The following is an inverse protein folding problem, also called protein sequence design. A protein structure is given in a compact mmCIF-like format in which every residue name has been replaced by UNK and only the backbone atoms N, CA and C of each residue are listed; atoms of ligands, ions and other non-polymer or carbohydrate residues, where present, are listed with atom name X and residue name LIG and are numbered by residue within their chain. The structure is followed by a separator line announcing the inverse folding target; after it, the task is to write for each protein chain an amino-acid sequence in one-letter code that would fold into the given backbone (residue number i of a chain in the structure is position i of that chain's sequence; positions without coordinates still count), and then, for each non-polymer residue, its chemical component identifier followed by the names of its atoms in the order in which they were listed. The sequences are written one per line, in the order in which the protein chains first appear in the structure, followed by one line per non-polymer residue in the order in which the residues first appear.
data_IF_333481851897
#
_entry.id   IF_333481851897
#
_cell.length_a   1.000
_cell.length_b   1.000
_cell.length_c   1.000
_cell.angle_alpha   90.00
_cell.angle_beta   90.00
_cell.angle_gamma   90.00
#
_symmetry.space_group_name_H-M   'P 1'
#
loop_
_entity.id
_entity.type
_entity.pdbx_description
1 polymer ?
#
# COMPACT_ATOMS: atom_id res chain seq x y z
N UNK A 1 -9.43 -18.04 21.37
CA UNK A 1 -8.79 -17.21 21.40
C UNK A 1 -7.18 -17.86 20.71
N UNK A 2 -6.72 -17.37 19.33
CA UNK A 2 -5.81 -17.72 19.44
C UNK A 2 -4.44 -17.64 19.94
N UNK A 3 -3.47 -19.04 19.94
CA UNK A 3 -2.20 -19.28 20.61
C UNK A 3 -1.15 -18.79 19.57
N UNK A 4 -1.41 -17.46 18.85
CA UNK A 4 -0.14 -16.95 18.01
C UNK A 4 0.66 -15.84 18.46
N UNK A 5 0.54 -15.76 19.89
CA UNK A 5 1.49 -15.10 20.93
C UNK A 5 2.43 -15.59 20.45
N UNK A 6 2.68 -16.99 21.26
CA UNK A 6 4.06 -17.71 21.30
C UNK A 6 4.91 -17.68 19.99
N UNK A 7 4.96 -17.95 18.76
CA UNK A 7 5.47 -17.56 17.60
C UNK A 7 6.21 -16.26 17.01
N UNK A 8 7.09 -16.67 16.41
CA UNK A 8 8.07 -15.17 15.31
C UNK A 8 7.08 -14.66 14.34
N UNK A 9 7.30 -13.77 13.73
CA UNK A 9 6.61 -13.01 13.02
C UNK A 9 6.49 -14.36 11.73
N UNK A 10 7.74 -14.80 11.47
CA UNK A 10 7.74 -15.43 9.83
C UNK A 10 6.99 -16.90 10.36
N UNK A 11 6.85 -17.40 11.45
CA UNK A 11 5.97 -18.55 11.60
C UNK A 11 4.37 -17.72 11.52
N UNK A 12 4.09 -17.17 12.11
CA UNK A 12 3.04 -16.36 12.05
C UNK A 12 2.12 -15.99 10.47
N UNK A 13 2.99 -15.70 9.68
CA UNK A 13 2.52 -15.19 8.52
C UNK A 13 2.57 -16.81 7.80
N UNK A 14 3.39 -18.10 8.01
CA UNK A 14 3.09 -18.67 7.39
C UNK A 14 1.46 -19.47 7.83
N UNK A 15 1.36 -19.62 9.04
CA UNK A 15 -0.02 -19.64 9.87
C UNK A 15 -1.15 -19.28 9.76
N UNK A 16 -0.62 -17.95 8.62
CA UNK A 16 -2.13 -17.00 9.35
C UNK A 16 -3.04 -17.45 8.25
N UNK A 17 -4.58 -16.88 8.13
CA UNK A 17 -6.21 -17.44 7.42
C UNK A 17 -5.85 -18.57 7.45
N UNK A 18 -4.81 -19.68 8.24
CA UNK A 18 -5.15 -21.45 8.41
C UNK A 18 -6.33 -21.36 9.01
N UNK A 19 -7.45 -22.29 8.30
CA UNK A 19 -8.65 -23.02 8.74
C UNK A 19 -7.97 -24.07 10.20
N UNK A 20 -7.95 -24.29 11.16
CA UNK A 20 -7.55 -25.73 11.10
C UNK A 20 -8.49 -26.47 11.47
N UNK A 21 -10.02 -26.64 11.48
CA UNK A 21 -11.05 -27.12 10.72
C UNK A 21 -11.57 -27.33 9.50
N UNK A 22 -10.71 -27.45 8.85
CA UNK A 22 -10.71 -27.47 7.40
C UNK A 22 -10.73 -29.18 7.02
N UNK A 23 -11.65 -29.72 6.41
CA UNK A 23 -11.51 -31.60 6.18
C UNK A 23 -10.44 -31.47 5.03
N UNK A 24 -10.33 -30.72 4.39
CA UNK A 24 -8.74 -30.60 3.26
C UNK A 24 -7.96 -30.88 3.83
N UNK A 25 -7.00 -31.98 3.38
CA UNK A 25 -6.13 -32.22 3.49
C UNK A 25 -4.78 -31.77 2.87
N UNK A 26 -5.18 -30.82 1.79
CA UNK A 26 -3.88 -30.75 1.43
C UNK A 26 -3.25 -29.20 1.70
N UNK A 27 -2.16 -29.04 1.70
CA UNK A 27 -1.33 -27.97 2.57
C UNK A 27 -1.78 -26.82 2.34
N UNK A 28 -2.16 -26.03 1.00
CA UNK A 28 -2.75 -25.10 0.23
C UNK A 28 -4.41 -25.57 0.28
N UNK A 29 -4.80 -24.53 0.44
CA UNK A 29 -6.15 -24.14 -0.02
C UNK A 29 -7.15 -24.20 -1.44
N UNK A 30 -8.25 -24.72 -1.66
CA UNK A 30 -8.95 -24.95 -2.79
C UNK A 30 -9.04 -23.43 -3.39
N UNK A 31 -9.74 -23.49 -4.64
CA UNK A 31 -9.92 -22.23 -5.25
C UNK A 31 -11.65 -22.47 -5.24
N UNK A 32 -12.17 -21.50 -4.29
CA UNK A 32 -13.48 -21.64 -4.82
C UNK A 32 -14.25 -20.53 -5.74
N UNK A 33 -14.91 -21.50 -6.96
CA UNK A 33 -14.97 -20.52 -7.73
C UNK A 33 -16.72 -21.12 -7.95
N UNK A 34 -17.61 -19.64 -7.51
CA UNK A 34 -18.97 -19.74 -7.90
C UNK A 34 -20.04 -18.23 -7.18
N UNK A 35 -20.67 -18.44 -8.12
CA UNK A 35 -21.84 -17.21 -7.60
C UNK A 35 -23.04 -17.91 -6.59
N UNK A 36 -23.47 -19.02 -7.05
CA UNK A 36 -24.75 -19.33 -5.65
C UNK A 36 -24.52 -20.33 -4.79
N UNK A 37 -25.03 -19.61 -3.82
CA UNK A 37 -24.48 -20.94 -2.60
C UNK A 37 -25.79 -21.70 -2.49
N UNK A 38 -25.98 -22.71 -1.87
CA UNK A 38 -27.04 -23.90 -2.42
C UNK A 38 -27.45 -23.98 -0.39
N UNK A 39 -28.57 -23.30 -0.01
CA UNK A 39 -29.13 -23.75 1.40
C UNK A 39 -30.18 -24.72 1.67
N UNK A 40 -30.06 -25.70 2.92
CA UNK A 40 -30.92 -27.34 2.53
C UNK A 40 -32.17 -26.09 3.34
N UNK A 41 -32.42 -24.87 3.90
CA UNK A 41 -34.01 -24.22 4.81
C UNK A 41 -33.51 -23.06 4.42
N UNK A 42 -34.76 -22.45 4.52
CA UNK A 42 -35.57 -20.92 4.34
C UNK A 42 -34.71 -20.28 5.70
N UNK A 43 -35.19 -21.12 6.86
CA UNK A 43 -33.67 -20.48 7.84
C UNK A 43 -32.20 -20.18 7.28
N UNK A 44 -32.03 -21.28 7.36
CA UNK A 44 -30.63 -21.02 7.08
C UNK A 44 -29.76 -20.00 6.47
N UNK A 45 -30.79 -20.00 4.64
CA UNK A 45 -30.89 -18.66 3.71
C UNK A 45 -30.88 -17.24 4.04
N UNK A 46 -32.07 -17.13 4.95
CA UNK A 46 -32.05 -15.89 5.73
C UNK A 46 -30.88 -15.35 6.78
N UNK A 47 -30.88 -16.29 7.79
CA UNK A 47 -29.47 -15.92 8.46
C UNK A 47 -28.36 -15.74 7.78
N UNK A 48 -27.84 -16.24 6.85
CA UNK A 48 -26.96 -15.94 5.92
C UNK A 48 -26.53 -14.46 5.39
N UNK A 49 -27.84 -14.47 4.84
CA UNK A 49 -28.42 -13.06 4.19
C UNK A 49 -28.26 -11.76 5.41
N UNK A 50 -28.78 -12.20 6.48
CA UNK A 50 -28.47 -11.36 7.56
C UNK A 50 -27.29 -11.10 8.13
N UNK A 51 -26.38 -12.01 7.72
CA UNK A 51 -25.22 -11.79 8.28
C UNK A 51 -24.12 -11.63 7.51
N UNK A 52 -24.23 -11.53 6.21
CA UNK A 52 -23.29 -11.47 5.19
C UNK A 52 -22.06 -10.73 5.02
N UNK A 53 -22.34 -9.17 6.18
CA UNK A 53 -21.17 -8.84 6.46
C UNK A 53 -20.44 -9.64 7.33
N UNK A 54 -20.68 -10.18 8.19
CA UNK A 54 -19.69 -11.15 8.97
C UNK A 54 -18.97 -12.56 8.60
N UNK A 55 -18.34 -12.41 7.13
CA UNK A 55 -17.86 -13.07 6.28
C UNK A 55 -18.49 -14.79 6.37
N UNK A 56 -20.06 -14.86 5.62
CA UNK A 56 -20.51 -15.84 6.02
C UNK A 56 -21.31 -16.01 4.22
N UNK A 57 -21.06 -17.25 4.13
CA UNK A 57 -21.51 -17.54 2.63
C UNK A 57 -22.86 -17.33 2.33
N UNK A 58 -23.27 -16.08 1.40
CA UNK A 58 -24.64 -15.81 0.82
C UNK A 58 -24.34 -15.71 -0.58
N UNK A 59 -23.73 -15.35 -1.02
CA UNK A 59 -23.70 -15.39 -2.02
C UNK A 59 -22.05 -14.67 -2.55
N UNK A 60 -21.52 -15.56 -3.83
CA UNK A 60 -20.16 -15.65 -4.13
C UNK A 60 -19.95 -13.98 -4.53
N UNK A 61 -20.33 -13.00 -4.34
CA UNK A 61 -20.48 -11.55 -4.85
C UNK A 61 -20.07 -10.93 -3.45
N UNK A 62 -20.32 -11.43 -2.44
CA UNK A 62 -20.33 -11.08 -0.71
C UNK A 62 -18.85 -12.03 -0.27
N UNK A 63 -18.00 -13.27 -1.38
CA UNK A 63 -17.21 -13.95 -0.83
C UNK A 63 -17.10 -15.26 -0.82
N UNK A 64 -16.09 -15.79 -0.63
CA UNK A 64 -15.79 -17.70 -0.75
C UNK A 64 -15.26 -17.63 0.54
N UNK A 65 -15.05 -19.32 0.33
CA UNK A 65 -14.05 -19.66 1.55
C UNK A 65 -12.85 -19.07 1.72
N UNK A 66 -12.03 -19.04 0.14
CA UNK A 66 -10.61 -18.08 -0.12
C UNK A 66 -10.54 -17.04 0.42
N UNK A 67 -11.27 -16.48 -0.06
CA UNK A 67 -12.12 -14.71 0.07
C UNK A 67 -11.45 -14.58 1.78
N UNK A 68 -12.48 -15.51 2.57
CA UNK A 68 -12.35 -15.36 4.08
C UNK A 68 -10.94 -15.35 4.32
N UNK A 69 -10.13 -16.47 4.32
CA UNK A 69 -8.79 -16.42 4.40
C UNK A 69 -7.93 -15.93 4.16
N UNK A 70 -8.16 -15.20 3.11
CA UNK A 70 -7.22 -14.03 2.54
C UNK A 70 -7.37 -12.61 3.37
N UNK A 71 -8.22 -12.92 3.47
CA UNK A 71 -8.96 -11.34 4.67
C UNK A 71 -8.33 -11.73 5.57
N UNK A 72 -8.76 -13.02 6.71
CA UNK A 72 -8.25 -12.75 7.98
C UNK A 72 -6.90 -13.15 7.69
N UNK A 73 -5.69 -14.07 6.63
CA UNK A 73 -4.34 -13.61 6.74
C UNK A 73 -4.03 -12.26 7.31
N UNK A 74 -4.49 -11.11 6.24
CA UNK A 74 -3.73 -10.07 6.16
C UNK A 74 -4.37 -9.38 7.40
N UNK A 75 -5.61 -9.22 7.79
CA UNK A 75 -6.15 -9.19 9.34
C UNK A 75 -4.85 -8.85 10.26
N UNK A 76 -4.84 -10.93 10.67
CA UNK A 76 -4.32 -11.18 11.44
C UNK A 76 -2.35 -10.59 11.26
N UNK A 77 -1.93 -10.31 9.81
CA UNK A 77 -0.24 -10.17 9.96
C UNK A 77 -0.42 -8.47 10.25
N UNK A 78 -1.08 -7.67 9.68
CA UNK A 78 -1.30 -6.11 10.06
C UNK A 78 -1.84 -5.74 11.45
N UNK A 79 -2.65 -6.81 11.75
CA UNK A 79 -3.16 -6.67 13.52
C UNK A 79 -3.88 -5.74 13.11
N UNK A 80 -5.30 -5.65 12.05
CA UNK A 80 -6.58 -5.08 12.27
C UNK A 80 -7.79 -5.78 12.78
N UNK A 81 -9.24 -5.56 12.66
CA UNK A 81 -10.25 -6.58 13.73
C UNK A 81 -10.63 -7.37 12.17
N UNK A 82 -10.91 -6.87 11.07
CA UNK A 82 -11.31 -7.77 10.33
C UNK A 82 -10.60 -6.90 8.91
N UNK A 83 -10.68 -7.68 7.61
CA UNK A 83 -10.18 -7.28 6.25
C UNK A 83 -11.59 -7.36 5.34
N UNK A 84 -11.41 -6.86 4.31
CA UNK A 84 -12.02 -6.78 2.98
C UNK A 84 -11.40 -6.66 2.17
N UNK A 85 -11.55 -7.87 1.02
CA UNK A 85 -11.01 -8.19 0.00
C UNK A 85 -11.65 -7.06 -1.17
N UNK A 86 -10.84 -6.45 -2.13
CA UNK A 86 -11.48 -6.05 -3.00
C UNK A 86 -10.84 -6.18 -4.34
N UNK A 87 -11.26 -5.89 -5.64
CA UNK A 87 -11.08 -6.12 -7.13
C UNK A 87 -9.12 -5.42 -7.35
N UNK A 88 -9.16 -3.93 -7.03
CA UNK A 88 -7.49 -3.47 -6.78
C UNK A 88 -7.98 -2.49 -6.19
N UNK A 89 -6.30 -1.83 -5.79
CA UNK A 89 -5.68 -1.11 -4.51
C UNK A 89 -6.47 -0.13 -4.55
N UNK A 90 -6.98 0.59 -6.03
CA UNK A 90 -7.79 1.98 -6.07
C UNK A 90 -9.25 1.45 -6.11
N UNK A 91 -9.85 0.45 -6.16
CA UNK A 91 -11.39 -0.11 -5.30
C UNK A 91 -11.45 0.04 -3.89
N UNK A 92 -10.11 -0.32 -3.18
CA UNK A 92 -10.14 -0.33 -2.11
C UNK A 92 -10.03 1.51 -1.71
N UNK A 93 -9.16 2.17 -1.84
CA UNK A 93 -9.35 3.64 -1.80
C UNK A 93 -10.58 4.17 -1.68
N UNK A 94 -11.41 3.90 -2.88
CA UNK A 94 -13.05 4.53 -3.85
C UNK A 94 -13.85 3.60 -2.30
N UNK A 95 -13.88 2.77 -2.24
CA UNK A 95 -14.89 2.19 -1.25
C UNK A 95 -14.53 2.72 0.25
N UNK A 96 -13.14 2.66 0.66
CA UNK A 96 -12.82 3.32 2.17
C UNK A 96 -13.38 4.64 2.42
N UNK A 97 -13.40 5.68 1.34
CA UNK A 97 -13.70 7.31 1.12
C UNK A 97 -15.11 7.14 1.19
N UNK A 98 -15.77 6.24 0.69
CA UNK A 98 -17.42 6.52 0.38
C UNK A 98 -18.27 5.80 1.74
N UNK A 99 -17.23 4.83 2.42
CA UNK A 99 -17.47 4.31 3.39
C UNK A 99 -18.02 5.48 4.77
N UNK A 100 -16.97 6.58 4.46
CA UNK A 100 -17.17 7.44 5.78
C UNK A 100 -17.18 8.89 4.84
N UNK A 101 -17.21 9.41 3.61
CA UNK A 101 -17.80 10.75 3.67
C UNK A 101 -18.91 10.37 2.87
N UNK A 102 -19.74 12.01 2.86
CA UNK A 102 -20.91 12.00 2.20
C UNK A 102 -21.08 13.52 1.46
N UNK A 103 -22.15 13.53 0.52
CA UNK A 103 -22.24 15.53 0.45
C UNK A 103 -21.85 16.23 1.48
N UNK A 104 -21.36 17.37 1.29
CA UNK A 104 -21.00 18.71 2.38
C UNK A 104 -19.87 18.40 3.18
N UNK A 105 -19.20 16.89 3.15
CA UNK A 105 -18.10 16.46 4.50
C UNK A 105 -16.93 16.90 3.73
N UNK A 106 -15.69 17.13 4.59
CA UNK A 106 -14.38 17.64 4.24
C UNK A 106 -13.39 16.35 4.47
N UNK A 107 -12.20 16.50 4.01
CA UNK A 107 -11.22 15.46 4.02
C UNK A 107 -9.88 16.26 3.83
N UNK A 108 -8.81 15.86 4.91
CA UNK A 108 -7.24 16.06 5.13
C UNK A 108 -6.86 15.47 4.26
N UNK A 109 -6.02 15.51 2.87
CA UNK A 109 -5.62 14.56 2.22
C UNK A 109 -3.77 15.07 1.80
N UNK A 110 -2.98 14.17 2.78
CA UNK A 110 -1.37 14.10 2.46
C UNK A 110 -1.25 14.70 1.06
N UNK A 111 -0.30 15.83 0.78
CA UNK A 111 0.16 16.03 -0.39
C UNK A 111 0.63 15.00 -0.99
N UNK A 112 1.73 14.34 -0.39
CA UNK A 112 2.18 12.88 -0.93
C UNK A 112 1.47 12.14 -1.25
N UNK A 113 0.34 11.87 -1.50
CA UNK A 113 -0.55 10.56 -1.60
C UNK A 113 -0.74 9.86 -3.16
N UNK A 114 -0.38 9.10 -3.60
CA UNK A 114 -0.67 8.19 -4.31
C UNK A 114 -1.37 9.37 -5.86
N UNK A 115 -1.21 9.82 -6.92
CA UNK A 115 -1.67 10.16 -8.09
C UNK A 115 -2.90 10.07 -8.05
N UNK A 116 -3.41 9.12 -8.63
CA UNK A 116 -5.22 8.37 -8.86
C UNK A 116 -5.86 8.81 -7.33
N UNK A 117 -5.35 8.60 -6.28
CA UNK A 117 -6.23 8.88 -4.90
C UNK A 117 -6.38 10.68 -5.19
N UNK A 118 -5.17 11.42 -5.16
CA UNK A 118 -5.91 12.88 -5.73
C UNK A 118 -6.37 12.70 -6.54
N UNK A 119 -6.12 12.17 -7.86
CA UNK A 119 -7.61 12.48 -8.86
C UNK A 119 -8.63 12.48 -8.65
N UNK A 120 -9.06 10.97 -7.39
CA UNK A 120 -10.73 10.90 -7.12
C UNK A 120 -11.15 11.59 -6.51
N UNK A 121 -9.76 12.78 -5.26
CA UNK A 121 -10.24 13.87 -4.73
C UNK A 121 -10.92 15.28 -5.22
N UNK A 122 -9.84 15.05 -6.63
CA UNK A 122 -10.26 16.15 -7.35
C UNK A 122 -11.55 16.21 -8.51
N UNK A 123 -12.03 14.75 -8.63
CA UNK A 123 -12.82 14.88 -9.62
C UNK A 123 -13.83 14.09 -9.08
N UNK A 124 -14.31 12.94 -8.57
CA UNK A 124 -15.06 12.19 -8.16
C UNK A 124 -15.88 12.62 -6.61
N UNK A 125 -14.86 12.97 -6.19
CA UNK A 125 -15.54 13.41 -4.61
C UNK A 125 -16.10 14.91 -4.71
N UNK A 126 -15.11 15.50 -5.32
CA UNK A 126 -15.64 16.71 -5.81
C UNK A 126 -16.93 17.14 -6.49
N UNK A 127 -17.25 16.10 -7.28
CA UNK A 127 -18.30 16.02 -8.25
C UNK A 127 -19.39 15.39 -7.36
N UNK A 128 -19.01 14.75 -5.96
CA UNK A 128 -19.99 14.16 -4.95
C UNK A 128 -20.60 15.16 -3.97
N UNK A 129 -19.98 16.63 -4.04
CA UNK A 129 -20.07 17.71 -3.21
C UNK A 129 -19.26 17.21 -2.12
N UNK A 130 -17.92 16.49 -1.98
CA UNK A 130 -17.26 16.55 -1.02
C UNK A 130 -15.92 17.27 -1.32
N UNK A 131 -15.31 17.90 -0.25
CA UNK A 131 -14.08 19.11 0.35
C UNK A 131 -13.20 18.33 0.35
N UNK A 132 -11.73 18.66 -0.24
CA UNK A 132 -10.30 18.01 -0.38
C UNK A 132 -9.75 19.19 0.24
N UNK A 133 -8.85 19.34 1.36
CA UNK A 133 -7.63 20.11 1.39
C UNK A 133 -6.44 19.29 1.26
N UNK A 134 -5.58 19.42 0.39
CA UNK A 134 -4.28 18.86 0.55
C UNK A 134 -2.95 19.88 1.70
N UNK A 135 -2.52 18.55 2.74
CA UNK A 135 -1.74 19.45 3.48
C UNK A 135 0.14 18.69 3.02
N UNK A 136 0.95 19.47 3.41
CA UNK A 136 1.92 18.89 3.60
C UNK A 136 2.27 18.04 4.07
N UNK A 137 2.92 16.49 3.50
CA UNK A 137 3.47 15.72 4.46
C UNK A 137 3.94 16.16 5.37
N UNK A 138 5.18 16.50 5.66
CA UNK A 138 5.73 17.33 7.25
C UNK A 138 5.56 18.34 7.64
N UNK A 139 3.98 18.54 7.80
CA UNK A 139 3.15 19.83 8.18
C UNK A 139 3.28 19.57 9.94
N UNK A 140 3.55 18.50 10.67
CA UNK A 140 3.59 18.03 11.66
C UNK A 140 2.11 18.72 12.54
N UNK A 141 1.99 19.29 13.84
CA UNK A 141 0.89 19.88 14.77
C UNK A 141 -0.26 20.97 14.00
N UNK A 142 0.45 21.79 13.15
CA UNK A 142 0.03 23.01 11.96
C UNK A 142 -1.47 22.28 11.25
N UNK A 143 -1.35 21.11 11.11
CA UNK A 143 -2.66 20.47 10.55
C UNK A 143 -3.80 20.71 10.95
N UNK A 144 -3.46 21.01 12.43
CA UNK A 144 -5.15 21.90 12.87
C UNK A 144 -5.75 22.61 12.96
N UNK A 145 -5.16 23.63 12.12
CA UNK A 145 -5.21 24.82 11.32
C UNK A 145 -6.08 24.74 10.19
N UNK A 146 -6.00 23.24 9.63
CA UNK A 146 -6.52 23.27 8.64
C UNK A 146 -7.72 22.17 8.69
N UNK A 147 -8.34 21.80 9.64
CA UNK A 147 -9.64 20.78 10.41
C UNK A 147 -10.61 22.13 10.06
N UNK A 148 -11.49 21.92 8.99
CA UNK A 148 -12.73 22.61 9.74
C UNK A 148 -13.99 22.10 10.25
N UNK A 149 -14.93 22.64 10.42
CA UNK A 149 -16.15 21.80 10.96
C UNK A 149 -16.92 20.54 10.61
N UNK A 150 -16.84 20.85 9.04
CA UNK A 150 -17.18 19.38 8.76
C UNK A 150 -16.15 18.70 8.42
N UNK A 151 -14.97 18.58 8.54
CA UNK A 151 -14.13 17.71 7.81
C UNK A 151 -14.88 16.03 9.19
N UNK A 152 -14.23 15.21 8.22
CA UNK A 152 -14.81 14.05 8.92
C UNK A 152 -13.56 13.17 9.02
N UNK A 153 -12.45 13.52 7.88
CA UNK A 153 -11.39 12.07 7.61
C UNK A 153 -9.96 12.80 7.34
N UNK A 154 -8.63 12.47 7.67
CA UNK A 154 -7.57 12.48 7.75
C UNK A 154 -6.96 11.17 6.36
N UNK A 155 -6.54 11.70 5.35
CA UNK A 155 -6.05 10.23 4.83
C UNK A 155 -4.46 10.54 4.55
N UNK A 156 -3.57 9.46 4.89
CA UNK A 156 -2.54 9.54 5.20
C UNK A 156 -1.60 8.31 4.03
N UNK A 157 -0.27 8.72 3.51
CA UNK A 157 0.57 7.62 2.86
C UNK A 157 1.68 7.55 3.36
N UNK A 158 2.72 6.75 4.10
CA UNK A 158 3.83 7.41 4.94
C UNK A 158 4.40 6.12 4.82
N UNK A 159 5.25 5.72 3.80
CA UNK A 159 6.50 7.04 2.63
C UNK A 159 5.22 7.69 1.19
N UNK A 160 5.35 9.11 1.51
CA UNK A 160 4.93 9.41 -0.03
C UNK A 160 4.84 8.68 -1.22
N UNK A 161 4.25 8.80 -2.12
CA UNK A 161 4.36 8.69 -3.22
C UNK A 161 5.21 9.39 -3.75
N UNK A 162 5.98 8.56 -4.15
CA UNK A 162 7.47 9.16 -5.83
C UNK A 162 8.50 10.50 -4.49
N UNK A 163 8.37 10.57 -3.61
CA UNK A 163 8.88 11.55 -2.69
C UNK A 163 9.54 10.55 -1.87
N UNK A 164 8.98 9.98 -0.93
CA UNK A 164 9.01 9.19 0.12
C UNK A 164 9.02 10.21 1.46
N UNK A 165 8.40 10.59 1.83
CA UNK A 165 8.12 11.51 2.96
C UNK A 165 7.96 10.79 4.06
N UNK A 166 8.00 11.10 5.40
CA UNK A 166 7.72 10.29 6.19
C UNK A 166 6.82 11.27 7.45
N UNK A 167 5.65 11.00 7.63
CA UNK A 167 4.73 11.22 8.29
C UNK A 167 4.46 11.02 9.71
N UNK A 168 4.43 11.71 10.87
CA UNK A 168 4.61 11.39 12.07
C UNK A 168 3.01 11.03 12.95
N UNK A 169 2.76 9.49 12.36
CA UNK A 169 1.44 8.94 11.80
C UNK A 169 1.15 8.95 13.61
N UNK A 170 1.84 8.77 14.03
CA UNK A 170 1.02 8.63 15.97
C UNK A 170 0.73 10.08 16.47
N UNK A 171 1.86 11.29 16.23
CA UNK A 171 1.07 12.46 15.94
C UNK A 171 -0.47 12.96 15.45
N UNK A 172 -0.56 12.44 14.32
CA UNK A 172 -1.70 12.39 13.53
C UNK A 172 -2.81 11.87 13.98
N UNK A 173 -2.74 10.78 14.39
CA UNK A 173 -4.13 10.12 14.86
C UNK A 173 -4.39 10.84 15.85
N UNK A 174 -3.46 11.03 17.12
CA UNK A 174 -3.72 11.77 18.35
C UNK A 174 -4.42 13.13 18.01
N UNK A 175 -4.22 13.92 16.43
CA UNK A 175 -5.35 14.87 16.42
C UNK A 175 -6.21 14.89 16.21
N UNK A 176 -6.28 13.48 15.31
CA UNK A 176 -7.33 13.38 14.60
C UNK A 176 -8.45 12.78 15.95
N UNK A 177 -8.13 12.12 16.71
CA UNK A 177 -8.63 11.64 17.82
C UNK A 177 -9.69 12.61 18.92
N UNK A 178 -8.56 13.62 19.10
CA UNK A 178 -9.25 14.75 19.57
C UNK A 178 -10.37 15.56 19.15
N UNK A 179 -10.46 15.63 17.49
CA UNK A 179 -11.23 15.98 16.62
C UNK A 179 -12.58 15.48 16.21
N UNK A 180 -12.19 13.82 16.50
CA UNK A 180 -13.34 13.30 15.95
C UNK A 180 -13.23 12.84 14.72
N UNK A 181 -12.00 13.02 14.15
CA UNK A 181 -11.46 12.26 12.66
C UNK A 181 -11.55 11.15 12.53
N UNK A 182 -11.66 10.39 11.20
CA UNK A 182 -11.09 8.94 10.86
C UNK A 182 -9.91 9.37 10.00
N UNK A 183 -9.09 8.11 10.72
CA UNK A 183 -7.60 8.53 10.07
C UNK A 183 -7.86 6.98 9.18
N UNK A 184 -7.19 7.06 7.90
CA UNK A 184 -7.07 6.05 6.82
C UNK A 184 -5.86 5.85 6.27
N UNK A 185 -5.07 5.38 5.60
CA UNK A 185 -4.20 4.97 5.65
C UNK A 185 -3.57 4.34 4.49
N UNK A 186 -3.04 5.06 3.83
CA UNK A 186 -2.10 3.77 1.96
C UNK A 186 -0.99 3.06 2.65
N UNK A 187 -1.01 1.99 3.12
CA UNK A 187 0.24 1.18 3.64
C UNK A 187 1.08 0.18 3.14
N UNK A 188 0.59 0.39 1.60
CA UNK A 188 1.17 0.00 0.24
C UNK A 188 2.92 -0.09 0.71
N UNK A 189 3.18 0.73 0.42
CA UNK A 189 4.63 0.88 0.78
C UNK A 189 5.81 0.53 2.52
N UNK A 190 4.79 0.10 3.17
CA UNK A 190 5.05 -0.26 4.37
C UNK A 190 5.10 -1.73 4.90
N UNK A 191 3.69 -2.25 3.41
CA UNK A 191 3.31 -3.71 3.87
C UNK A 191 2.63 -4.10 5.27
N UNK A 192 2.12 -5.41 5.18
CA UNK A 192 1.72 -5.63 6.70
C UNK A 192 2.46 -5.65 7.73
N UNK A 193 3.81 -5.98 7.03
CA UNK A 193 4.82 -6.47 7.56
C UNK A 193 5.79 -5.42 8.50
N UNK A 194 5.96 -4.54 7.91
CA UNK A 194 6.66 -3.08 8.21
C UNK A 194 6.73 -2.21 8.82
N UNK A 195 5.21 -1.57 8.43
CA UNK A 195 4.74 -0.98 9.58
C UNK A 195 2.88 -1.69 9.93
N UNK A 196 2.73 -1.10 11.01
CA UNK A 196 1.60 -1.73 11.82
C UNK A 196 0.40 -0.36 12.20
N UNK A 197 0.03 0.06 10.96
CA UNK A 197 -1.00 0.86 11.65
C UNK A 197 -2.00 1.05 12.75
N UNK A 198 -2.42 -0.61 12.85
CA UNK A 198 -3.55 -0.14 14.59
C UNK A 198 -3.01 -0.42 15.36
N UNK A 199 -1.95 -0.65 15.57
CA UNK A 199 -0.58 -0.25 17.03
C UNK A 199 -0.25 1.08 16.89
N UNK A 200 -0.39 2.14 15.83
CA UNK A 200 -0.25 3.96 16.16
C UNK A 200 -1.78 4.26 16.14
N UNK A 201 -2.94 3.17 16.26
CA UNK A 201 -4.51 3.97 16.40
C UNK A 201 -5.24 4.26 15.09
N UNK A 202 -5.00 4.03 13.69
CA UNK A 202 -5.44 3.97 12.68
C UNK A 202 -6.39 3.54 12.50
N UNK A 203 -7.79 4.02 12.11
CA UNK A 203 -9.07 3.47 12.22
C UNK A 203 -9.13 2.07 10.89
N UNK A 204 -8.50 2.71 9.36
CA UNK A 204 -8.99 1.72 8.26
C UNK A 204 -7.21 1.97 7.33
N UNK A 205 -6.87 0.90 7.35
CA UNK A 205 -5.65 1.04 6.50
C UNK A 205 -5.78 0.00 5.26
N UNK A 206 -5.39 0.54 3.88
CA UNK A 206 -5.73 -0.16 2.39
C UNK A 206 -4.50 -0.01 1.85
N UNK A 207 -4.11 -1.49 1.48
CA UNK A 207 -3.11 -2.09 0.99
C UNK A 207 -3.67 -2.17 -0.39
N UNK A 208 -2.83 -1.88 -1.28
CA UNK A 208 -2.96 -2.44 -2.88
C UNK A 208 -2.09 -3.73 -2.97
N UNK A 209 -2.80 -5.19 -2.78
CA UNK A 209 -2.05 -6.00 -2.37
C UNK A 209 -1.41 -6.75 -3.74
N UNK A 210 -2.06 -6.22 -5.10
CA UNK A 210 -1.06 -6.39 -5.92
C UNK A 210 0.25 -6.22 -6.03
N UNK A 211 1.09 -5.24 -5.09
CA UNK A 211 2.01 -5.29 -5.09
C UNK A 211 2.97 -6.27 -4.36
N UNK A 212 3.34 -6.03 -3.18
CA UNK A 212 3.68 -7.08 -2.47
C UNK A 212 3.50 -8.27 -1.78
N UNK A 213 2.04 -8.13 -1.48
CA UNK A 213 0.93 -9.15 -1.22
C UNK A 213 1.36 -10.29 -2.13
N UNK A 214 0.83 -9.93 -2.92
CA UNK A 214 0.97 -11.11 -4.25
C UNK A 214 2.67 -11.18 -4.88
N UNK A 215 3.08 -10.09 -4.86
CA UNK A 215 4.82 -9.83 -5.18
C UNK A 215 5.21 -10.57 -6.88
N UNK A 216 4.50 -10.79 -7.46
CA UNK A 216 4.76 -11.73 -8.95
C UNK A 216 4.34 -11.35 -10.14
N UNK A 217 3.75 -9.83 -10.30
CA UNK A 217 2.85 -8.92 -10.96
C UNK A 217 1.99 -9.60 -12.07
N UNK A 218 1.26 -10.44 -11.62
CA UNK A 218 0.06 -11.39 -12.06
C UNK A 218 -1.10 -11.67 -11.56
N UNK A 219 -1.47 -10.90 -10.57
CA UNK A 219 -2.86 -9.96 -10.45
C UNK A 219 -3.06 -8.59 -9.79
N UNK A 220 -4.12 -8.56 -9.92
CA UNK A 220 -5.29 -7.28 -9.56
C UNK A 220 -5.56 -7.47 -8.45
N UNK A 221 -5.24 -6.82 -7.18
CA UNK A 221 -5.90 -7.20 -6.09
C UNK A 221 -5.78 -6.04 -4.83
N UNK A 222 -6.41 -5.25 -4.14
CA UNK A 222 -6.46 -4.72 -3.05
C UNK A 222 -7.48 -4.83 -2.01
N UNK A 223 -6.64 -4.70 -0.70
CA UNK A 223 -7.05 -5.07 0.74
C UNK A 223 -7.53 -3.81 1.72
N UNK A 224 -8.79 -3.92 2.14
CA UNK A 224 -9.46 -2.89 2.93
C UNK A 224 -9.02 -3.51 4.80
N UNK A 225 -8.31 -3.01 5.53
CA UNK A 225 -7.93 -3.48 6.83
C UNK A 225 -8.66 -2.23 8.14
N UNK A 226 -9.40 -3.05 8.96
CA UNK A 226 -10.26 -1.94 9.68
C UNK A 226 -9.99 -2.43 11.31
N UNK A 227 -10.35 -1.70 12.01
CA UNK A 227 -10.17 -1.69 13.71
C UNK A 227 -11.91 -2.08 13.75
N UNK A 228 -12.11 -2.64 14.46
CA UNK A 228 -13.93 -3.05 15.20
C UNK A 228 -14.82 -2.25 14.79
N UNK A 229 -15.05 -0.96 14.74
CA UNK A 229 -15.72 0.19 14.61
C UNK A 229 -16.45 0.40 13.16
N UNK A 230 -15.18 -0.07 12.54
CA UNK A 230 -15.01 0.75 11.07
C UNK A 230 -15.42 -0.50 10.32
N UNK A 231 -15.72 -2.01 10.83
CA UNK A 231 -15.72 -3.33 9.87
C UNK A 231 -17.14 -3.24 9.18
N UNK A 232 -18.38 -3.30 9.86
CA UNK A 232 -19.49 -3.39 8.74
C UNK A 232 -19.81 -1.64 7.99
N UNK A 233 -19.19 -0.84 7.97
CA UNK A 233 -19.50 0.24 6.70
C UNK A 233 -18.81 0.34 5.86
N UNK A 234 -17.32 -0.16 5.85
CA UNK A 234 -16.20 -0.81 5.10
C UNK A 234 -16.63 -1.93 4.25
N UNK A 235 -17.47 -3.18 4.86
CA UNK A 235 -17.40 -3.91 4.21
C UNK A 235 -18.69 -3.84 3.49
N UNK A 236 -20.04 -2.90 3.24
CA UNK A 236 -20.98 -2.85 2.79
C UNK A 236 -20.63 -1.63 1.96
N UNK A 237 -20.40 -0.82 2.23
CA UNK A 237 -19.30 -0.07 1.02
C UNK A 237 -19.31 -1.05 -0.05
N UNK A 238 -17.94 -2.01 -0.23
CA UNK A 238 -17.28 -2.26 -0.92
C UNK A 238 -17.98 -2.89 -1.52
N UNK A 239 -19.18 -3.97 -0.71
CA UNK A 239 -20.16 -5.01 -1.46
C UNK A 239 -20.95 -4.25 -2.28
N UNK A 240 -21.61 -2.87 -1.53
CA UNK A 240 -22.14 -1.81 -2.55
C UNK A 240 -21.96 -1.43 -3.88
N UNK A 241 -20.48 -1.43 -3.62
CA UNK A 241 -19.81 -0.98 -5.28
C UNK A 241 -19.65 -2.10 -5.83
N UNK A 242 -20.19 -3.46 -5.64
CA UNK A 242 -19.86 -4.35 -6.53
C UNK A 242 -18.16 -5.13 -6.77
N UNK A 243 -17.46 -4.74 -5.31
CA UNK A 243 -16.09 -4.51 -5.35
C UNK A 243 -16.14 -6.63 -5.10
N UNK A 244 -15.40 -7.23 -6.04
CA UNK A 244 -14.98 -8.47 -5.69
C UNK A 244 -14.39 -8.95 -6.96
N UNK A 245 -13.27 -9.37 -5.62
CA UNK A 245 -11.92 -9.79 -7.02
C UNK A 245 -12.28 -11.19 -6.94
N UNK A 246 -11.47 -11.73 -8.26
CA UNK A 246 -11.77 -13.33 -8.94
C UNK A 246 -10.59 -14.10 -8.06
N UNK A 247 -11.31 -15.45 -7.85
CA UNK A 247 -10.87 -16.06 -6.72
C UNK A 247 -9.52 -16.54 -7.33
N UNK A 248 -8.98 -16.31 -8.68
CA UNK A 248 -7.75 -16.72 -8.90
C UNK A 248 -6.96 -15.60 -8.50
N UNK A 249 -6.70 -14.31 -8.27
CA UNK A 249 -6.40 -13.49 -7.65
C UNK A 249 -5.91 -13.59 -5.97
N UNK A 250 -7.61 -13.84 -5.47
CA UNK A 250 -7.51 -14.15 -4.25
C UNK A 250 -6.60 -15.09 -3.76
N UNK A 251 -6.33 -16.52 -4.71
CA UNK A 251 -5.52 -17.32 -4.46
C UNK A 251 -3.84 -17.30 -4.32
N UNK A 252 -3.74 -16.17 -5.60
CA UNK A 252 -2.66 -15.94 -5.90
C UNK A 252 -2.03 -14.61 -4.69
N UNK A 253 -3.04 -14.15 -4.04
CA UNK A 253 -2.33 -13.10 -2.60
C UNK A 253 -2.38 -14.34 -1.35
N UNK A 254 -3.19 -15.27 -1.27
CA UNK A 254 -2.92 -16.54 -0.05
C UNK A 254 -1.60 -17.13 -0.78
N UNK A 255 -1.00 -17.50 -1.82
CA UNK A 255 0.19 -17.82 -1.75
C UNK A 255 1.57 -16.89 -1.60
N UNK A 256 0.97 -15.65 -2.30
CA UNK A 256 2.02 -14.52 -2.36
C UNK A 256 2.37 -14.33 -0.35
N UNK A 257 1.79 -14.41 0.10
CA UNK A 257 1.65 -13.82 1.78
C UNK A 257 2.83 -14.99 2.44
N UNK A 258 2.69 -15.97 1.93
CA UNK A 258 3.92 -17.16 2.30
C UNK A 258 5.24 -16.91 2.08
N UNK A 259 5.16 -16.03 1.28
CA UNK A 259 6.83 -15.59 1.01
C UNK A 259 6.99 -14.39 1.32
N UNK A 260 6.01 -13.40 1.88
CA UNK A 260 6.20 -12.16 2.00
C UNK A 260 7.74 -11.69 2.63
N UNK A 261 7.96 -11.68 3.58
CA UNK A 261 8.76 -12.02 4.35
C UNK A 261 10.22 -11.75 3.90
N UNK A 262 10.43 -13.36 3.12
CA UNK A 262 11.85 -13.37 2.14
C UNK A 262 11.82 -12.70 1.12
N UNK A 263 10.74 -12.72 0.53
CA UNK A 263 10.86 -11.41 -0.85
C UNK A 263 11.09 -10.09 -0.13
N UNK A 264 10.59 -9.39 1.33
CA UNK A 264 11.30 -8.33 1.51
C UNK A 264 12.02 -8.15 2.00
N UNK A 265 12.20 -9.11 2.86
CA UNK A 265 14.00 -8.84 3.26
C UNK A 265 15.23 -8.95 1.79
N UNK A 266 14.88 -9.77 0.81
CA UNK A 266 15.43 -9.49 -0.48
C UNK A 266 15.55 -8.46 -0.64
N UNK A 267 14.22 -7.80 -1.56
CA UNK A 267 14.07 -6.53 -1.87
C UNK A 267 14.78 -5.37 -1.02
N UNK A 268 14.57 -5.05 0.59
CA UNK A 268 15.16 -4.04 1.14
C UNK A 268 16.92 -4.87 1.20
N UNK A 269 17.40 -5.20 1.35
CA UNK A 269 18.60 -6.10 0.83
C UNK A 269 19.62 -5.21 -0.14
N UNK A 270 18.85 -5.74 -1.56
CA UNK A 270 18.98 -5.05 -2.83
C UNK A 270 18.99 -4.18 -2.66
N UNK A 271 17.89 -2.85 -2.15
CA UNK A 271 17.76 -1.73 -2.58
C UNK A 271 18.97 -1.04 -1.62
N UNK A 272 19.31 -1.28 -0.77
CA UNK A 272 20.49 -0.61 0.60
C UNK A 272 21.36 -1.21 -0.47
N UNK A 273 21.81 -2.01 -0.94
CA UNK A 273 23.28 -2.14 -1.62
C UNK A 273 23.41 -1.62 -2.93
N UNK A 274 22.40 -1.21 -3.88
CA UNK A 274 22.23 -0.17 -4.53
C UNK A 274 22.64 1.09 -4.66
N UNK A 275 21.50 1.67 -3.37
CA UNK A 275 21.65 3.04 -2.64
C UNK A 275 22.89 3.12 -2.47
N UNK A 276 24.00 2.28 -1.07
CA UNK A 276 24.98 2.36 -0.86
C UNK A 276 26.25 2.67 -2.22
N UNK A 277 25.80 2.30 -2.78
CA UNK A 277 26.79 2.49 -4.58
C UNK A 277 26.38 3.94 -5.13
N UNK A 278 25.20 3.88 -5.36
CA UNK A 278 24.36 5.08 -5.92
C UNK A 278 25.44 6.46 -5.18
N UNK A 279 25.33 6.44 -4.04
CA UNK A 279 25.90 7.66 -2.91
C UNK A 279 27.36 7.65 -3.39
N UNK A 280 27.97 6.95 -3.85
CA UNK A 280 29.44 7.08 -4.83
C UNK A 280 29.21 7.67 -5.72
N UNK A 281 28.03 8.04 -6.51
CA UNK A 281 27.98 8.65 -8.05
C UNK A 281 28.45 10.51 -8.00
N UNK A 282 28.62 10.68 -8.61
CA UNK A 282 28.74 12.51 -8.87
C UNK A 282 27.15 12.85 -10.17
N UNK A 283 27.01 11.93 -10.49
CA UNK A 283 25.14 12.16 -11.35
C UNK A 283 23.76 12.05 -10.27
N UNK A 284 24.13 11.37 -8.68
CA UNK A 284 23.09 11.70 -8.10
C UNK A 284 23.33 12.66 -7.42
N UNK A 285 21.99 13.93 -6.98
CA UNK A 285 21.90 14.82 -5.98
C UNK A 285 21.30 14.08 -4.45
N UNK A 286 20.64 13.28 -4.59
CA UNK A 286 19.72 12.80 -3.29
C UNK A 286 19.25 11.73 -3.41
N UNK A 287 19.06 11.18 -2.95
CA UNK A 287 18.37 9.73 -2.48
C UNK A 287 17.36 9.37 -2.07
N UNK A 288 16.25 9.18 -1.77
CA UNK A 288 14.96 9.29 -1.32
C UNK A 288 14.07 8.35 -0.88
N UNK A 289 14.69 7.75 0.15
CA UNK A 289 14.70 6.61 0.73
C UNK A 289 14.54 6.13 2.60
N UNK A 290 13.62 6.27 3.11
CA UNK A 290 13.33 6.78 4.72
C UNK A 290 14.89 5.94 5.60
N UNK A 291 14.80 4.92 4.78
CA UNK A 291 15.35 3.80 5.64
C UNK A 291 17.28 4.41 6.07
N UNK A 292 17.77 5.40 5.40
CA UNK A 292 19.09 5.82 5.13
C UNK A 292 19.08 6.73 5.93
N UNK A 293 20.36 6.94 7.25
CA UNK A 293 20.33 8.31 8.11
C UNK A 293 20.58 9.88 7.92
N UNK A 294 20.62 9.70 6.01
CA UNK A 294 20.78 11.12 5.46
C UNK A 294 19.13 11.34 5.65
N UNK A 295 18.35 10.68 5.41
CA UNK A 295 16.38 10.91 4.86
C UNK A 295 16.65 11.84 6.44
N UNK A 296 15.52 12.99 5.98
CA UNK A 296 14.97 13.66 7.00
C UNK A 296 14.32 13.26 8.00
N UNK A 297 13.45 12.01 7.31
CA UNK A 297 12.25 11.19 8.16
C UNK A 297 12.76 10.29 8.69
N UNK A 298 14.42 10.09 8.91
CA UNK A 298 15.19 8.87 9.13
C UNK A 298 14.69 8.39 10.63
N UNK A 299 14.48 9.32 11.48
CA UNK A 299 14.37 9.21 13.12
C UNK A 299 12.50 8.70 13.04
N UNK A 300 11.67 9.43 12.32
CA UNK A 300 10.34 8.67 12.30
C UNK A 300 10.49 7.50 12.18
N UNK A 301 10.79 7.02 11.25
CA UNK A 301 11.02 5.89 10.39
C UNK A 301 11.52 4.78 11.36
N UNK A 302 12.89 5.12 11.85
CA UNK A 302 13.14 4.05 12.84
C UNK A 302 12.86 3.68 13.78
N UNK A 303 11.68 4.99 14.61
CA UNK A 303 10.78 4.44 15.44
C UNK A 303 9.67 3.99 15.32
N UNK A 304 8.96 3.99 14.15
CA UNK A 304 8.06 3.40 13.82
C UNK A 304 7.51 2.14 13.15
N UNK A 305 8.80 1.77 12.46
CA UNK A 305 8.88 0.94 10.65
C UNK A 305 9.44 -0.28 11.55
N UNK A 306 9.47 -1.59 10.81
CA UNK A 306 10.28 -2.75 10.89
C UNK A 306 11.30 -3.11 10.06
N UNK A 307 10.99 -2.05 9.23
CA UNK A 307 12.02 -2.51 8.09
C UNK A 307 11.56 -1.91 6.63
N UNK A 308 12.35 -2.00 5.62
CA UNK A 308 12.04 -0.88 4.26
C UNK A 308 11.86 -1.77 2.92
N UNK A 309 11.11 -1.60 1.97
CA UNK A 309 10.99 -1.89 1.03
C UNK A 309 11.81 -1.98 -0.14
N UNK A 310 11.67 -2.48 -1.51
CA UNK A 310 12.31 -2.53 -2.55
C UNK A 310 12.35 -1.39 -3.42
N UNK A 311 11.75 -0.30 -2.70
CA UNK A 311 10.86 1.20 -3.60
C UNK A 311 11.43 2.18 -2.89
N UNK A 312 12.04 2.82 -4.00
CA UNK A 312 12.95 4.10 -3.53
C UNK A 312 13.24 5.31 -4.86
N UNK A 313 13.41 6.24 -4.57
CA UNK A 313 13.28 7.21 -5.53
C UNK A 313 15.05 8.09 -5.37
N UNK A 314 15.19 8.52 -6.72
CA UNK A 314 16.38 9.11 -7.18
C UNK A 314 16.68 10.59 -7.58
N UNK A 315 16.80 11.71 -7.05
CA UNK A 315 17.73 13.41 -8.03
C UNK A 315 18.34 12.69 -8.32
N UNK A 316 18.35 13.69 -9.62
CA UNK A 316 19.51 13.80 -10.28
C UNK A 316 20.32 15.04 -10.40
N UNK A 317 21.87 15.56 -10.71
CA UNK A 317 21.87 16.51 -10.94
C UNK A 317 21.31 16.95 -12.24
N UNK A 318 21.93 18.58 -12.06
CA UNK A 318 21.20 19.10 -13.75
C UNK A 318 21.82 18.16 -14.92
N UNK A 319 20.78 17.85 -15.73
CA UNK A 319 20.95 16.92 -16.69
C UNK A 319 20.18 17.00 -17.54
N UNK A 320 20.34 16.53 -18.91
CA UNK A 320 19.22 16.89 -20.36
C UNK A 320 18.10 15.91 -19.68
N UNK A 321 17.02 16.25 -20.29
CA UNK A 321 15.67 15.41 -20.31
C UNK A 321 16.00 13.92 -21.07
N UNK A 322 16.89 14.15 -22.40
CA UNK A 322 17.22 13.68 -23.26
C UNK A 322 18.26 12.37 -23.02
N UNK A 323 19.27 13.22 -21.95
CA UNK A 323 20.01 11.81 -21.57
C UNK A 323 19.60 10.81 -20.46
N UNK A 324 18.51 11.13 -19.57
CA UNK A 324 17.92 10.51 -18.73
C UNK A 324 16.95 9.27 -19.72
N UNK A 325 16.26 9.91 -21.24
CA UNK A 325 16.09 8.76 -21.89
C UNK A 325 17.22 7.82 -22.36
N UNK A 326 18.09 8.23 -22.55
CA UNK A 326 19.11 7.32 -23.85
C UNK A 326 19.78 6.35 -22.63
N UNK A 327 20.15 6.79 -21.41
CA UNK A 327 20.56 5.93 -20.40
C UNK A 327 19.25 4.92 -19.75
N UNK A 328 17.81 5.34 -19.92
CA UNK A 328 17.07 4.44 -19.68
C UNK A 328 16.98 3.49 -20.52
N UNK A 329 16.93 3.71 -21.61
CA UNK A 329 16.34 3.30 -23.12
C UNK A 329 17.52 1.78 -23.04
N UNK A 330 18.95 1.85 -22.80
CA UNK A 330 19.95 1.01 -22.76
C UNK A 330 20.43 -0.05 -21.78
N UNK A 331 19.54 0.13 -20.54
CA UNK A 331 19.89 -0.77 -19.44
C UNK A 331 19.01 -2.31 -19.92
N UNK A 332 19.25 -3.11 -19.78
CA UNK A 332 19.03 -4.45 -19.54
C UNK A 332 18.50 -5.09 -18.41
N UNK A 333 18.52 -4.84 -17.17
CA UNK A 333 17.78 -5.69 -16.31
C UNK A 333 16.81 -4.87 -15.85
N UNK A 334 17.14 -3.35 -15.64
CA UNK A 334 16.22 -2.67 -14.91
C UNK A 334 15.07 -2.35 -16.37
N UNK A 335 13.67 -2.88 -15.75
CA UNK A 335 13.09 -2.47 -17.29
C UNK A 335 11.96 -1.38 -16.84
N UNK A 336 11.37 -0.33 -18.01
CA UNK A 336 10.27 0.59 -17.51
C UNK A 336 9.24 -0.35 -17.83
N UNK A 337 8.48 0.00 -16.87
CA UNK A 337 6.92 -0.23 -16.37
C UNK A 337 6.40 0.26 -14.97
N UNK A 338 4.71 0.76 -15.43
CA UNK A 338 4.33 1.03 -13.89
C UNK A 338 3.62 -0.22 -12.85
N UNK A 339 3.87 0.10 -11.82
CA UNK A 339 3.71 -0.70 -10.74
C UNK A 339 5.16 -0.54 -10.07
N UNK A 340 5.44 -1.72 -9.20
CA UNK A 340 6.22 -2.30 -8.34
C UNK A 340 6.23 -3.09 -7.12
N UNK A 341 6.55 -4.21 -6.40
CA UNK A 341 6.81 -5.12 -5.99
C UNK A 341 6.96 -6.16 -6.16
N UNK A 342 6.87 -6.65 -7.36
CA UNK A 342 7.21 -7.75 -7.91
C UNK A 342 8.56 -8.40 -8.24
N UNK A 343 8.73 -9.45 -8.68
CA UNK A 343 10.26 -10.08 -8.84
C UNK A 343 11.13 -9.29 -9.30
N UNK A 344 10.62 -8.48 -10.47
CA UNK A 344 11.41 -7.96 -11.46
C UNK A 344 12.00 -6.65 -11.01
N UNK A 345 12.87 -5.85 -11.45
CA UNK A 345 13.80 -4.31 -10.88
C UNK A 345 12.94 -3.47 -11.75
N UNK A 346 12.51 -2.67 -11.66
CA UNK A 346 12.24 -1.66 -12.26
C UNK A 346 11.88 -0.09 -12.42
N UNK A 347 12.67 0.85 -13.52
CA UNK A 347 12.76 2.02 -13.29
C UNK A 347 11.99 3.17 -13.91
N UNK A 348 11.83 4.12 -13.90
CA UNK A 348 11.04 5.37 -14.10
C UNK A 348 11.65 6.46 -14.14
N UNK A 349 11.46 7.39 -15.23
CA UNK A 349 11.25 9.27 -14.67
C UNK A 349 10.08 9.07 -14.25
N UNK A 350 10.19 10.06 -13.41
CA UNK A 350 8.98 10.36 -12.40
C UNK A 350 8.93 12.16 -12.54
N UNK A 351 7.62 12.59 -12.29
CA UNK A 351 7.36 13.95 -12.43
C UNK A 351 6.57 14.55 -10.89
N UNK A 352 7.58 14.60 -9.78
CA UNK A 352 6.33 14.85 -8.85
C UNK A 352 5.85 16.03 -8.05
N UNK A 353 6.69 17.14 -9.41
CA UNK A 353 6.34 18.48 -9.41
C UNK A 353 4.15 18.41 -9.75
N UNK A 354 4.15 17.52 -10.89
CA UNK A 354 2.47 17.44 -10.88
C UNK A 354 1.91 17.16 -10.14
N UNK A 355 2.59 16.31 -8.88
CA UNK A 355 1.24 16.04 -8.64
C UNK A 355 1.88 16.69 -6.83
N UNK A 356 2.28 17.73 -6.70
CA UNK A 356 2.06 18.64 -5.51
C UNK A 356 0.99 19.77 -5.18
N UNK A 357 0.79 20.82 -4.43
CA UNK A 357 -0.24 21.21 -4.59
C UNK A 357 0.37 22.13 -3.16
N UNK A 358 1.21 21.77 -1.68
CA UNK A 358 1.08 22.35 -1.03
C UNK A 358 2.12 23.01 -1.10
N UNK A 359 3.75 22.22 -1.82
CA UNK A 359 4.97 22.66 -1.88
C UNK A 359 5.48 22.73 -2.86
N UNK A 360 6.57 23.35 -3.22
CA UNK A 360 6.94 23.62 -4.67
C UNK A 360 8.08 21.93 -4.61
N UNK A 361 8.25 21.20 -5.43
CA UNK A 361 9.40 20.10 -5.62
C UNK A 361 10.45 20.60 -7.00
N UNK A 362 10.99 21.10 -6.90
CA UNK A 362 12.19 22.03 -7.45
C UNK A 362 13.58 20.70 -7.37
N UNK A 363 13.75 19.87 -8.55
CA UNK A 363 14.85 19.52 -8.86
C UNK A 363 15.48 19.76 -10.69
N UNK A 364 16.33 20.18 -10.31
CA UNK A 364 17.22 20.81 -11.87
C UNK A 364 17.24 19.36 -12.81
N UNK A 365 17.79 18.63 -12.39
CA UNK A 365 18.13 17.44 -13.11
C UNK A 365 17.00 15.98 -13.15
N UNK A 366 15.70 16.43 -12.65
CA UNK A 366 15.06 15.00 -12.69
C UNK A 366 15.00 14.04 -11.37
N UNK A 367 13.53 13.35 -11.54
CA UNK A 367 13.72 12.07 -10.68
C UNK A 367 13.55 10.81 -10.94
N UNK A 368 14.01 10.07 -10.42
CA UNK A 368 13.86 8.26 -11.06
C UNK A 368 13.26 7.62 -9.32
N UNK A 369 12.32 6.91 -10.21
CA UNK A 369 11.46 5.95 -8.57
C UNK A 369 12.60 4.57 -9.23
N UNK A 370 12.44 3.84 -8.51
CA UNK A 370 13.79 2.40 -8.58
C UNK A 370 12.64 1.70 -7.49
N UNK A 371 12.55 -0.03 -8.10
CA UNK A 371 12.10 -0.73 -7.44
C UNK A 371 13.55 -2.28 -7.89
N UNK A 372 14.02 -2.35 -6.98
CA UNK A 372 14.85 -3.38 -6.57
C UNK A 372 14.20 -4.85 -6.56
N UNK A 373 14.08 -5.65 -7.09
CA UNK A 373 13.65 -6.46 -7.56
C UNK A 373 14.23 -7.68 -6.45
N UNK A 374 14.47 -8.94 -7.12
CA UNK A 374 14.43 -10.36 -6.55
C UNK A 374 16.21 -10.61 -6.97
N UNK A 375 16.84 -9.91 -8.01
CA UNK A 375 17.79 -10.16 -9.31
C UNK A 375 18.70 -10.22 -7.90
N UNK A 376 20.15 -10.30 -8.67
CA UNK A 376 21.47 -10.68 -7.81
C UNK A 376 21.66 -8.66 -7.77
N UNK A 377 21.90 -8.25 -6.62
CA UNK A 377 22.34 -6.75 -6.46
C UNK A 377 23.55 -6.15 -7.70
N UNK A 378 24.58 -7.30 -7.49
CA UNK A 378 25.52 -6.78 -7.79
C UNK A 378 25.88 -6.63 -9.99
N UNK A 379 24.65 -7.38 -10.20
CA UNK A 379 23.89 -7.20 -11.45
C UNK A 379 23.46 -6.22 -12.09
N UNK A 380 22.30 -5.69 -10.90
CA UNK A 380 21.88 -4.65 -10.71
C UNK A 380 22.64 -3.40 -10.90
N UNK A 381 24.12 -3.29 -10.28
CA UNK A 381 24.74 -2.41 -10.33
C UNK A 381 25.76 -2.65 -11.44
N UNK A 382 25.82 -3.59 -12.14
CA UNK A 382 26.56 -3.19 -13.13
C UNK A 382 25.79 -2.73 -14.37
N UNK A 383 24.48 -3.34 -14.38
CA UNK A 383 24.10 -2.33 -15.29
C UNK A 383 23.66 -1.03 -15.33
N UNK A 384 23.10 -0.85 -14.14
CA UNK A 384 23.26 0.91 -13.70
C UNK A 384 24.79 1.65 -14.54
N UNK A 385 25.76 0.90 -13.86
CA UNK A 385 27.21 1.43 -13.62
C UNK A 385 27.81 1.78 -15.83
N UNK A 386 27.36 0.55 -16.47
CA UNK A 386 27.40 0.36 -17.77
C UNK A 386 26.73 1.57 -18.20
N UNK A 387 26.06 2.31 -17.44
CA UNK A 387 24.75 3.17 -18.82
C UNK A 387 24.87 4.41 -17.69
N UNK A 388 25.13 4.61 -16.34
CA UNK A 388 25.25 6.32 -15.89
C UNK A 388 25.84 7.05 -16.28
N UNK A 389 26.88 7.12 -16.83
CA UNK A 389 27.91 7.90 -17.27
C UNK A 389 26.88 9.16 -18.27
N UNK A 390 26.14 8.48 -19.24
CA UNK A 390 25.24 8.71 -20.51
C UNK A 390 25.16 10.12 -19.41
N UNK A 391 24.44 10.31 -17.94
CA UNK A 391 23.89 11.50 -17.65
C UNK A 391 25.36 12.56 -17.67
N UNK A 392 25.94 12.41 -17.66
CA UNK A 392 27.17 13.61 -17.89
C UNK A 392 27.24 14.01 -19.81
N UNK A 393 26.72 13.63 -20.38
CA UNK A 393 26.89 13.97 -21.90
C UNK A 393 28.04 13.70 -22.33
N UNK A 394 28.79 12.53 -21.69
CA UNK A 394 30.10 12.39 -22.18
C UNK A 394 29.69 10.70 -23.37
#
# INVERSE_FOLDING_TARGET
MNNNNKYNKETKIILSGKNNNSKNSFVNSPIYKGSTVIFKTVKEMNASMKNKHMQTLAYGRYGSPSTFEFEKAIAEIEGGYSAVATSSGTAAIVASLLAILKTGDHILLTDSAYGITRNLTKNLLKNMGISTTFYNPNIGIEIQGLIKKNTKAIFLESPGSLTFEIQDVPMLVEIANKNNLVTIIDNTWGTPLFFKPFYHGIDISIQSATKYIVGHSDAMLGVIITNKKYEKCIRESAHNMGSCPGPEDIYLGIRGIKTLSIRLERHQKNALKIIEWLKTRKEIDKILYPAIPENSGYKIWNRDFLGASGLFGVTLKKTKKSLIHQMLNKLQLFNMGYSWGGYESLILPVNPEKYRDTYQWEKEGGTLRIHAGLENADDLINDLKENINILRGI
#
